data_IF_350344012879
#
_entry.id   IF_350344012879
#
_cell.length_a   1.000
_cell.length_b   1.000
_cell.length_c   1.000
_cell.angle_alpha   90.00
_cell.angle_beta   90.00
_cell.angle_gamma   90.00
#
_symmetry.space_group_name_H-M   'P 1'
#
loop_
_entity.id
_entity.type
_entity.pdbx_description
1 polymer ?
#
# COMPACT_ATOMS: atom_id res chain seq x y z
N UNK A 1 -42.57 18.04 42.28
CA UNK A 1 -41.13 18.01 42.96
C UNK A 1 -40.49 17.04 44.05
N UNK A 2 -39.89 16.01 43.17
CA UNK A 2 -39.40 14.56 43.80
C UNK A 2 -38.09 15.16 43.83
N UNK A 3 -37.23 15.28 45.11
CA UNK A 3 -36.39 14.79 45.16
C UNK A 3 -35.29 13.69 44.14
N UNK A 4 -34.35 14.30 43.32
CA UNK A 4 -33.32 12.86 43.16
C UNK A 4 -32.43 12.62 44.15
N UNK A 5 -32.57 11.46 44.91
CA UNK A 5 -31.35 10.87 45.99
C UNK A 5 -29.92 10.91 45.08
N UNK A 6 -28.99 12.20 45.17
CA UNK A 6 -27.71 11.64 44.89
C UNK A 6 -27.25 10.61 45.29
N UNK A 7 -26.76 9.68 44.74
CA UNK A 7 -25.89 8.50 45.17
C UNK A 7 -24.72 9.57 45.75
N UNK A 8 -24.11 8.00 47.23
CA UNK A 8 -22.69 8.13 47.18
C UNK A 8 -21.64 8.91 46.60
N UNK A 9 -21.36 8.51 45.25
CA UNK A 9 -20.90 9.23 44.50
C UNK A 9 -20.38 10.51 43.72
N UNK A 10 -21.75 11.06 44.26
CA UNK A 10 -22.09 12.60 43.35
C UNK A 10 -21.01 13.52 43.99
N UNK A 11 -19.80 13.33 44.75
CA UNK A 11 -19.14 14.31 44.97
C UNK A 11 -17.60 14.69 44.13
N UNK A 12 -17.60 16.17 43.71
CA UNK A 12 -16.66 16.82 42.78
C UNK A 12 -15.22 16.36 44.05
N UNK A 13 -14.08 15.44 42.67
CA UNK A 13 -12.99 14.90 43.38
C UNK A 13 -11.97 16.23 43.44
N UNK A 14 -11.66 15.95 44.26
CA UNK A 14 -10.68 16.96 45.36
C UNK A 14 -9.71 16.58 44.45
N UNK A 15 -9.48 18.06 44.01
CA UNK A 15 -7.89 18.34 42.80
C UNK A 15 -6.38 17.80 43.10
N UNK A 16 -6.28 16.92 44.15
CA UNK A 16 -4.98 16.21 44.50
C UNK A 16 -4.72 14.66 44.29
N UNK A 17 -5.22 14.54 42.84
CA UNK A 17 -5.22 13.04 42.50
C UNK A 17 -4.82 13.18 40.66
N UNK A 18 -4.38 14.67 39.96
CA UNK A 18 -4.41 14.58 38.66
C UNK A 18 -3.54 13.78 38.12
N UNK A 19 -2.40 13.19 38.86
CA UNK A 19 -1.64 12.10 38.16
C UNK A 19 -2.35 10.72 37.96
N UNK A 20 -3.89 10.80 38.16
CA UNK A 20 -4.91 9.46 38.03
C UNK A 20 -5.71 9.51 37.05
N UNK A 21 -5.57 8.61 35.58
CA UNK A 21 -6.55 9.01 34.74
C UNK A 21 -7.89 9.38 35.20
N UNK A 22 -8.05 10.23 35.10
CA UNK A 22 -10.05 10.61 35.17
C UNK A 22 -10.65 10.19 34.26
N UNK A 23 -11.15 9.71 34.37
CA UNK A 23 -12.65 9.30 33.34
C UNK A 23 -13.69 9.78 33.14
N UNK A 24 -13.88 10.37 32.10
CA UNK A 24 -14.79 11.79 31.82
C UNK A 24 -16.07 10.60 32.05
N UNK A 25 -17.38 10.61 32.97
CA UNK A 25 -18.54 9.82 33.50
C UNK A 25 -19.60 10.52 31.85
N UNK A 26 -19.51 11.42 31.37
CA UNK A 26 -20.09 11.74 30.35
C UNK A 26 -19.49 11.49 29.79
N UNK A 27 -18.47 11.40 28.76
CA UNK A 27 -18.44 10.88 27.60
C UNK A 27 -18.48 9.38 27.88
N UNK A 28 -18.24 8.49 28.60
CA UNK A 28 -18.09 7.00 28.88
C UNK A 28 -19.51 6.85 28.48
N UNK A 29 -20.86 7.41 29.28
CA UNK A 29 -22.31 7.08 29.33
C UNK A 29 -22.23 7.58 27.89
N UNK A 30 -22.04 8.73 27.04
CA UNK A 30 -22.35 9.25 25.61
C UNK A 30 -22.20 7.43 24.62
N UNK A 31 -20.77 7.16 24.90
CA UNK A 31 -20.11 6.12 24.37
C UNK A 31 -21.18 4.65 24.72
N UNK A 32 -21.44 4.71 25.81
CA UNK A 32 -22.22 3.34 26.33
C UNK A 32 -23.80 3.36 25.33
N UNK A 33 -24.20 4.74 25.34
CA UNK A 33 -25.54 4.72 24.54
C UNK A 33 -25.28 4.17 23.19
N UNK A 34 -24.51 4.98 22.28
CA UNK A 34 -24.04 5.28 20.97
C UNK A 34 -23.99 3.37 20.80
N UNK A 35 -23.42 2.68 21.78
CA UNK A 35 -23.05 1.25 21.35
C UNK A 35 -24.02 0.42 21.23
N UNK A 36 -24.99 0.69 22.79
CA UNK A 36 -26.02 -0.18 22.81
C UNK A 36 -26.86 0.30 22.08
N UNK A 37 -27.43 1.72 21.12
CA UNK A 37 -27.92 1.79 20.12
C UNK A 37 -27.85 1.29 18.91
N UNK A 38 -26.89 0.80 18.63
CA UNK A 38 -26.25 0.42 17.46
C UNK A 38 -26.43 -1.58 17.95
N UNK A 39 -26.40 -2.25 18.83
CA UNK A 39 -26.54 -3.09 19.53
C UNK A 39 -28.07 -3.38 19.39
N UNK A 40 -28.91 -2.58 19.89
CA UNK A 40 -30.64 -2.65 19.11
C UNK A 40 -30.82 -2.63 17.84
N UNK A 41 -30.03 -1.74 17.35
CA UNK A 41 -30.73 -2.15 16.33
C UNK A 41 -29.97 -2.90 14.99
N UNK A 42 -29.23 -3.47 15.33
CA UNK A 42 -28.35 -4.87 14.86
C UNK A 42 -29.46 -6.02 15.26
N UNK A 43 -30.16 -5.88 16.78
CA UNK A 43 -30.95 -6.98 17.42
C UNK A 43 -32.43 -6.98 16.46
N UNK A 44 -32.80 -5.85 15.79
CA UNK A 44 -33.83 -5.85 15.43
C UNK A 44 -33.23 -6.15 13.67
N UNK A 45 -32.43 -6.19 13.25
CA UNK A 45 -32.40 -6.46 11.94
C UNK A 45 -32.01 -8.13 11.94
N UNK A 46 -31.53 -8.28 13.04
CA UNK A 46 -31.02 -9.75 13.10
C UNK A 46 -32.73 -10.72 13.68
N UNK A 47 -33.69 -10.13 14.00
CA UNK A 47 -34.72 -10.25 14.11
C UNK A 47 -35.91 -10.76 12.77
N UNK A 48 -35.56 -9.46 12.45
CA UNK A 48 -36.38 -9.03 11.14
C UNK A 48 -36.08 -10.46 9.81
N UNK A 49 -34.28 -10.61 9.95
CA UNK A 49 -33.16 -11.20 8.91
C UNK A 49 -34.09 -13.03 9.55
N UNK A 50 -34.51 -13.11 10.81
CA UNK A 50 -34.84 -14.59 11.29
C UNK A 50 -36.34 -14.33 11.05
N UNK A 51 -37.07 -13.39 11.26
CA UNK A 51 -38.57 -13.49 10.26
C UNK A 51 -38.72 -13.94 9.10
N UNK A 52 -37.50 -13.57 8.27
CA UNK A 52 -37.30 -13.82 6.81
C UNK A 52 -36.81 -14.87 6.09
N UNK A 53 -36.48 -15.78 7.76
CA UNK A 53 -35.53 -17.13 7.64
C UNK A 53 -34.54 -17.02 6.49
N UNK A 54 -33.87 -15.73 6.63
CA UNK A 54 -32.13 -15.53 6.33
C UNK A 54 -31.39 -15.37 7.36
N UNK A 55 -29.99 -15.90 7.24
CA UNK A 55 -29.13 -15.47 8.17
C UNK A 55 -28.82 -14.01 7.65
N UNK A 56 -28.30 -13.36 9.61
CA UNK A 56 -28.34 -12.14 9.13
C UNK A 56 -26.62 -11.97 9.13
N UNK A 57 -26.70 -11.16 8.03
CA UNK A 57 -24.97 -10.68 7.83
C UNK A 57 -25.18 -9.08 8.28
N UNK A 58 -24.17 -8.74 8.66
CA UNK A 58 -23.68 -6.75 8.81
C UNK A 58 -23.65 -6.49 7.64
N UNK A 59 -24.63 -5.37 7.04
CA UNK A 59 -24.38 -4.62 6.29
C UNK A 59 -23.03 -4.21 5.84
N UNK A 60 -22.31 -4.45 4.40
CA UNK A 60 -21.16 -4.03 4.09
C UNK A 60 -20.93 -2.57 4.25
N UNK A 61 -19.97 -1.48 4.75
CA UNK A 61 -19.78 -0.09 4.43
C UNK A 61 -19.06 0.43 3.93
N UNK A 62 -19.23 -0.46 2.80
CA UNK A 62 -18.72 0.34 1.40
C UNK A 62 -16.85 0.38 1.09
N UNK A 63 -16.76 0.42 1.99
CA UNK A 63 -15.02 0.92 2.18
C UNK A 63 -14.55 -1.01 1.46
N UNK A 64 -15.16 -1.50 1.75
CA UNK A 64 -14.50 -3.03 1.16
C UNK A 64 -14.20 -3.56 0.08
N UNK A 65 -12.95 -4.01 -0.08
CA UNK A 65 -12.26 -4.52 -0.89
C UNK A 65 -13.24 -5.96 -1.56
N UNK A 66 -12.51 -6.17 -2.91
CA UNK A 66 -12.98 -7.27 -3.65
C UNK A 66 -11.89 -8.11 -3.34
N UNK A 67 -12.50 -9.86 -3.18
CA UNK A 67 -11.59 -10.14 -2.51
C UNK A 67 -10.34 -11.11 -3.65
N UNK A 68 -9.29 -11.09 -2.40
CA UNK A 68 -7.60 -11.00 -3.76
C UNK A 68 -7.14 -12.58 -3.25
N UNK A 69 -6.41 -12.77 -4.11
CA UNK A 69 -5.37 -14.28 -3.76
C UNK A 69 -4.53 -13.83 -2.71
N UNK A 70 -4.35 -14.87 -1.69
CA UNK A 70 -3.24 -14.49 -0.51
C UNK A 70 -2.55 -13.94 -1.30
N UNK A 71 -1.38 -13.35 -0.85
CA UNK A 71 0.21 -12.57 -1.15
C UNK A 71 0.90 -13.71 -0.06
N UNK A 72 0.98 -13.61 0.99
CA UNK A 72 1.73 -14.51 1.60
C UNK A 72 1.32 -15.58 2.02
N UNK A 73 2.64 -16.60 2.10
CA UNK A 73 2.48 -18.12 2.16
C UNK A 73 1.88 -18.20 3.67
N UNK A 74 1.28 -19.15 3.84
CA UNK A 74 1.20 -19.20 5.33
C UNK A 74 2.00 -20.24 6.00
N UNK A 75 3.43 -20.13 7.33
CA UNK A 75 4.45 -20.43 7.54
C UNK A 75 3.78 -21.68 8.38
N UNK A 76 3.34 -22.69 8.04
CA UNK A 76 2.66 -23.81 9.17
C UNK A 76 3.73 -24.70 9.56
N UNK A 77 5.43 -24.29 9.34
CA UNK A 77 6.77 -25.39 9.71
C UNK A 77 6.65 -24.84 11.73
N UNK A 78 6.38 -23.30 11.28
CA UNK A 78 6.97 -22.83 12.68
C UNK A 78 6.40 -23.49 14.37
N UNK A 79 5.26 -24.25 13.36
CA UNK A 79 4.62 -25.35 15.07
C UNK A 79 4.91 -26.62 14.90
N UNK A 80 5.71 -26.84 14.03
CA UNK A 80 6.30 -28.52 14.02
C UNK A 80 7.25 -28.31 15.43
N UNK A 81 6.87 -29.79 16.32
CA UNK A 81 7.54 -29.89 17.45
C UNK A 81 7.76 -29.09 18.87
N UNK A 82 7.07 -27.93 18.41
CA UNK A 82 6.88 -27.13 19.67
C UNK A 82 5.80 -27.27 20.64
N UNK A 83 5.77 -27.41 21.83
CA UNK A 83 4.82 -27.24 22.64
C UNK A 83 4.70 -26.02 23.50
N UNK A 84 3.60 -25.81 23.24
CA UNK A 84 3.20 -24.41 24.06
C UNK A 84 1.85 -24.44 25.42
N UNK A 85 2.39 -24.29 26.43
CA UNK A 85 1.26 -24.07 27.65
C UNK A 85 0.10 -23.01 27.16
N UNK A 86 -1.06 -23.66 27.35
CA UNK A 86 -2.23 -23.32 26.77
C UNK A 86 -2.65 -22.87 28.26
N UNK A 87 -3.14 -21.91 28.53
CA UNK A 87 -3.81 -21.16 29.95
C UNK A 87 -5.22 -21.78 29.68
N UNK A 88 -5.70 -22.67 31.14
CA UNK A 88 -6.83 -23.72 31.62
C UNK A 88 -7.81 -22.18 31.43
N UNK A 89 -8.55 -23.26 30.56
CA UNK A 89 -10.05 -22.10 29.95
C UNK A 89 -10.01 -22.03 28.80
N UNK A 90 -8.57 -20.93 27.94
CA UNK A 90 -8.73 -21.20 26.38
C UNK A 90 -8.22 -22.38 25.13
N UNK A 91 -8.73 -23.75 26.58
CA UNK A 91 -8.79 -25.00 25.39
C UNK A 91 -10.43 -25.31 25.10
N UNK A 92 -11.41 -24.57 25.88
CA UNK A 92 -12.67 -24.77 25.66
C UNK A 92 -13.35 -24.05 24.25
N UNK A 93 -13.29 -24.67 23.51
CA UNK A 93 -13.89 -24.11 22.04
C UNK A 93 -12.40 -23.51 21.11
N UNK A 94 -13.05 -22.67 20.30
CA UNK A 94 -12.44 -21.92 19.14
C UNK A 94 -11.71 -21.17 19.65
N UNK A 95 -12.55 -19.70 20.74
CA UNK A 95 -12.54 -18.47 21.04
C UNK A 95 -11.56 -18.25 22.18
N UNK A 96 -10.27 -17.52 21.69
CA UNK A 96 -9.55 -17.16 22.01
C UNK A 96 -8.09 -17.80 22.22
N UNK A 97 -6.98 -16.97 22.84
CA UNK A 97 -5.32 -18.33 22.18
C UNK A 97 -5.47 -19.27 23.01
N UNK A 98 -5.64 -20.12 22.20
CA UNK A 98 -5.66 -21.86 22.42
C UNK A 98 -4.29 -22.16 21.74
N UNK A 99 -4.01 -24.00 21.71
CA UNK A 99 -2.83 -24.06 21.18
C UNK A 99 -3.19 -24.61 19.78
N UNK A 100 -2.75 -24.02 18.45
CA UNK A 100 -2.80 -23.63 16.96
C UNK A 100 -2.61 -22.81 16.72
N UNK A 101 -2.93 -22.46 15.65
CA UNK A 101 -3.03 -21.44 14.57
C UNK A 101 -4.63 -20.62 14.78
N UNK A 102 -3.82 -19.32 15.09
CA UNK A 102 -4.71 -17.91 15.46
C UNK A 102 -4.93 -16.98 14.67
N UNK A 103 -6.29 -16.88 14.35
CA UNK A 103 -6.91 -15.69 13.84
C UNK A 103 -7.31 -14.45 14.55
N UNK A 104 -6.21 -13.25 14.12
CA UNK A 104 -6.32 -12.16 14.73
C UNK A 104 -7.99 -11.48 14.63
N UNK A 105 -8.45 -11.45 12.91
CA UNK A 105 -9.77 -10.79 12.76
C UNK A 105 -10.70 -11.44 13.38
N UNK A 106 -11.09 -12.80 13.87
CA UNK A 106 -11.79 -13.49 14.32
C UNK A 106 -11.92 -13.61 15.55
N UNK A 107 -10.77 -13.67 16.24
CA UNK A 107 -10.26 -14.49 17.47
C UNK A 107 -10.25 -15.79 17.94
N UNK A 108 -10.27 -16.67 16.59
CA UNK A 108 -10.25 -17.52 16.58
C UNK A 108 -9.15 -18.37 16.74
N UNK A 109 -8.82 -19.82 17.52
CA UNK A 109 -8.00 -20.39 17.23
C UNK A 109 -8.69 -22.00 16.47
N UNK A 110 -7.74 -22.50 15.65
CA UNK A 110 -7.91 -23.57 14.85
C UNK A 110 -6.69 -24.54 15.32
N UNK A 111 -7.03 -25.76 15.76
CA UNK A 111 -6.11 -26.81 15.71
C UNK A 111 -5.30 -27.26 14.35
N UNK A 112 -6.03 -27.76 13.56
CA UNK A 112 -5.44 -27.68 12.46
C UNK A 112 -5.26 -27.40 11.30
N UNK A 113 -4.29 -27.19 10.62
CA UNK A 113 -3.58 -26.39 9.22
C UNK A 113 -5.18 -26.66 8.17
N UNK A 114 -5.43 -27.49 7.78
CA UNK A 114 -6.71 -27.30 6.78
C UNK A 114 -8.19 -26.50 7.25
N UNK A 115 -8.42 -26.60 8.56
CA UNK A 115 -9.74 -26.09 9.67
C UNK A 115 -8.84 -24.68 9.29
N UNK A 116 -7.66 -24.00 9.44
CA UNK A 116 -6.97 -22.79 9.50
C UNK A 116 -7.53 -22.23 7.59
N UNK A 117 -6.37 -22.75 7.30
CA UNK A 117 -7.39 -22.31 5.57
C UNK A 117 -8.46 -22.06 5.42
N UNK A 118 -8.97 -23.04 5.36
CA UNK A 118 -11.11 -22.75 5.29
C UNK A 118 -11.51 -21.94 5.82
N UNK A 119 -10.88 -21.97 7.27
CA UNK A 119 -11.34 -20.48 7.78
C UNK A 119 -10.89 -18.88 7.29
N UNK A 120 -10.08 -18.88 6.54
CA UNK A 120 -9.52 -17.65 6.02
C UNK A 120 -10.27 -17.33 4.70
N UNK A 121 -11.15 -18.63 4.26
CA UNK A 121 -11.97 -17.93 2.66
C UNK A 121 -13.13 -18.42 3.27
N UNK A 122 -13.81 -18.39 4.50
CA UNK A 122 -15.13 -18.24 5.28
C UNK A 122 -15.61 -16.99 4.75
N UNK A 123 -17.01 -16.70 4.45
CA UNK A 123 -17.30 -15.28 4.51
C UNK A 123 -17.29 -14.77 5.94
N UNK A 124 -17.39 -15.21 7.10
CA UNK A 124 -17.22 -15.21 8.40
C UNK A 124 -15.84 -13.85 8.30
N UNK A 125 -14.87 -14.44 7.81
CA UNK A 125 -13.31 -13.98 7.57
C UNK A 125 -13.54 -13.06 7.12
N UNK A 126 -13.64 -12.95 5.71
CA UNK A 126 -14.04 -11.67 4.72
C UNK A 126 -14.64 -10.63 5.26
N UNK A 127 -15.64 -10.94 6.19
CA UNK A 127 -16.06 -9.71 6.31
C UNK A 127 -15.35 -8.63 7.33
N UNK A 128 -15.19 -9.69 8.25
CA UNK A 128 -14.37 -9.43 9.42
C UNK A 128 -12.79 -8.53 8.84
N UNK A 129 -12.25 -8.96 7.75
CA UNK A 129 -11.03 -8.28 6.83
C UNK A 129 -11.52 -7.29 6.56
N UNK A 130 -12.70 -6.73 6.00
CA UNK A 130 -13.49 -5.66 5.04
C UNK A 130 -13.15 -6.27 3.61
N UNK A 131 -13.32 -7.54 3.10
CA UNK A 131 -13.57 -7.93 2.02
C UNK A 131 -14.75 -8.72 1.63
N UNK A 132 -15.28 -8.37 0.13
CA UNK A 132 -16.50 -8.94 0.05
C UNK A 132 -15.96 -10.30 -0.79
N UNK A 133 -17.56 -11.16 -0.33
CA UNK A 133 -16.63 -12.44 -1.28
C UNK A 133 -16.72 -12.60 -2.96
N UNK A 134 -16.94 -11.68 -2.87
CA UNK A 134 -16.99 -11.06 -4.92
C UNK A 134 -15.77 -10.87 -5.08
N UNK A 135 -15.56 -11.26 -6.76
CA UNK A 135 -14.13 -11.75 -7.25
C UNK A 135 -14.02 -10.24 -8.33
N UNK A 136 -13.57 -9.53 -8.56
CA UNK A 136 -13.29 -8.78 -9.76
C UNK A 136 -13.31 -9.14 -11.00
N UNK A 137 -13.75 -9.56 -11.74
CA UNK A 137 -13.53 -9.75 -13.35
C UNK A 137 -12.55 -9.21 -14.10
N UNK A 138 -11.90 -10.01 -14.55
CA UNK A 138 -10.41 -9.54 -15.45
C UNK A 138 -11.11 -9.04 -16.26
N UNK A 139 -10.32 -8.40 -16.91
CA UNK A 139 -10.10 -7.81 -18.26
C UNK A 139 -9.62 -8.49 -19.53
N UNK A 140 -9.63 -8.25 -20.81
CA UNK A 140 -8.49 -8.80 -21.93
C UNK A 140 -7.55 -8.70 -21.83
N UNK A 141 -7.12 -7.32 -21.16
CA UNK A 141 -6.21 -6.80 -21.71
C UNK A 141 -5.04 -6.91 -20.08
N UNK A 142 -5.83 -6.87 -18.84
CA UNK A 142 -5.57 -7.93 -17.64
C UNK A 142 -4.69 -9.47 -17.97
N UNK A 143 -5.47 -9.99 -18.69
CA UNK A 143 -5.00 -11.20 -19.21
C UNK A 143 -4.26 -11.39 -19.95
N UNK A 144 -4.03 -10.26 -20.78
CA UNK A 144 -2.77 -10.54 -21.75
C UNK A 144 -1.40 -9.89 -21.14
N UNK A 145 -1.43 -9.08 -20.25
CA UNK A 145 -0.60 -8.88 -19.35
C UNK A 145 -0.14 -9.99 -18.51
N UNK A 146 -0.84 -10.84 -17.70
CA UNK A 146 -0.81 -11.36 -16.99
C UNK A 146 -0.16 -12.74 -17.85
N UNK A 147 -0.14 -12.93 -19.29
CA UNK A 147 0.21 -14.10 -19.51
C UNK A 147 1.39 -13.71 -20.11
N UNK A 148 2.10 -12.31 -20.46
CA UNK A 148 2.86 -11.84 -20.69
C UNK A 148 4.36 -12.30 -19.54
N UNK A 149 3.71 -11.66 -17.93
CA UNK A 149 4.51 -12.32 -17.20
C UNK A 149 4.54 -13.33 -16.51
N UNK A 150 4.05 -14.37 -17.32
CA UNK A 150 4.21 -15.99 -17.12
C UNK A 150 5.48 -16.25 -18.19
N UNK A 151 4.93 -16.01 -19.20
CA UNK A 151 6.05 -16.20 -20.31
C UNK A 151 7.75 -15.65 -20.09
N UNK A 152 7.74 -14.38 -19.43
CA UNK A 152 8.98 -13.65 -19.35
C UNK A 152 9.53 -14.53 -17.69
N UNK A 153 8.94 -14.79 -16.95
CA UNK A 153 9.24 -15.28 -15.59
C UNK A 153 9.30 -16.86 -16.01
N UNK A 154 8.91 -17.46 -16.92
CA UNK A 154 9.31 -18.89 -17.58
C UNK A 154 11.02 -18.50 -18.01
N UNK A 155 11.25 -17.63 -18.89
CA UNK A 155 12.40 -17.49 -19.87
C UNK A 155 13.66 -17.22 -18.92
N UNK A 156 13.21 -16.08 -17.42
CA UNK A 156 13.93 -16.16 -16.66
C UNK A 156 14.36 -17.22 -15.91
N UNK A 157 13.74 -18.45 -15.43
CA UNK A 157 13.74 -19.52 -14.77
C UNK A 157 14.65 -20.41 -15.49
N UNK A 158 14.68 -20.37 -17.13
CA UNK A 158 15.24 -21.13 -18.26
C UNK A 158 16.60 -20.41 -18.22
N UNK A 159 16.76 -19.54 -18.61
CA UNK A 159 18.26 -18.43 -17.84
C UNK A 159 18.91 -18.93 -16.48
N UNK A 160 18.09 -19.01 -15.87
CA UNK A 160 18.93 -19.31 -14.81
C UNK A 160 19.31 -21.08 -14.15
N UNK A 161 18.77 -21.63 -15.44
CA UNK A 161 18.79 -23.31 -14.93
C UNK A 161 20.15 -23.59 -16.43
N UNK A 162 20.31 -21.83 -17.17
CA UNK A 162 21.78 -22.04 -17.92
C UNK A 162 22.75 -22.37 -16.74
N UNK A 163 23.47 -23.59 -16.77
CA UNK A 163 24.19 -23.83 -15.70
C UNK A 163 26.13 -23.46 -16.36
N UNK A 164 26.18 -23.66 -17.74
CA UNK A 164 27.52 -23.60 -18.65
C UNK A 164 27.86 -22.30 -18.51
N UNK A 165 29.46 -22.01 -18.44
CA UNK A 165 29.73 -21.30 -18.13
C UNK A 165 29.88 -20.57 -19.58
N UNK A 166 30.01 -21.16 -20.77
CA UNK A 166 29.88 -20.45 -21.62
C UNK A 166 28.56 -19.60 -21.97
N UNK A 167 27.68 -20.27 -21.77
CA UNK A 167 26.58 -19.33 -21.53
C UNK A 167 26.27 -18.18 -21.24
N UNK A 168 26.62 -18.28 -19.82
CA UNK A 168 26.83 -17.65 -18.86
C UNK A 168 27.51 -16.09 -19.51
N UNK A 169 28.84 -16.36 -20.27
CA UNK A 169 29.88 -15.35 -20.82
C UNK A 169 28.97 -14.81 -21.71
N UNK A 170 27.98 -15.40 -23.14
CA UNK A 170 27.24 -15.08 -23.72
C UNK A 170 26.21 -14.29 -23.42
N UNK A 171 25.30 -14.54 -22.41
CA UNK A 171 24.52 -13.86 -21.85
C UNK A 171 24.61 -12.32 -21.41
N UNK A 172 26.05 -12.48 -20.56
CA UNK A 172 26.71 -11.23 -20.37
C UNK A 172 26.75 -10.29 -21.38
N UNK A 173 27.88 -10.93 -22.16
CA UNK A 173 28.16 -9.84 -23.40
C UNK A 173 27.14 -9.26 -24.09
N UNK A 174 25.67 -10.19 -24.53
CA UNK A 174 24.39 -9.66 -24.85
C UNK A 174 23.95 -8.60 -24.04
N UNK A 175 23.92 -8.74 -22.32
CA UNK A 175 23.34 -7.65 -21.51
C UNK A 175 24.31 -6.68 -21.88
N UNK A 176 25.68 -6.67 -21.69
CA UNK A 176 26.43 -5.19 -21.94
C UNK A 176 26.00 -4.61 -23.62
N UNK A 177 25.87 -5.53 -24.37
CA UNK A 177 25.75 -4.33 -25.70
C UNK A 177 24.07 -4.29 -25.62
N UNK A 178 23.02 -4.68 -25.33
CA UNK A 178 22.24 -4.23 -24.80
C UNK A 178 21.81 -2.80 -24.06
N UNK A 179 22.85 -2.88 -22.91
CA UNK A 179 23.28 -1.64 -22.09
C UNK A 179 23.74 -0.46 -22.92
N UNK A 180 24.87 -0.99 -23.39
CA UNK A 180 25.26 0.18 -24.56
C UNK A 180 24.47 0.55 -25.47
N UNK A 181 23.65 0.17 -26.43
CA UNK A 181 22.68 0.40 -27.41
C UNK A 181 21.74 1.74 -26.56
N UNK A 182 21.25 0.95 -25.49
CA UNK A 182 20.86 1.76 -24.16
C UNK A 182 21.14 3.38 -24.39
N UNK A 183 22.43 2.91 -23.79
CA UNK A 183 22.70 4.12 -23.80
C UNK A 183 23.36 4.87 -24.52
N UNK A 184 23.53 4.68 -26.05
CA UNK A 184 23.32 5.15 -27.06
C UNK A 184 22.23 5.75 -27.51
N UNK A 185 21.19 5.12 -27.36
CA UNK A 185 19.67 6.02 -27.41
C UNK A 185 19.36 6.51 -26.89
N UNK A 186 19.35 7.21 -25.55
CA UNK A 186 19.71 7.94 -24.44
C UNK A 186 20.47 9.35 -24.79
N UNK A 187 21.61 8.66 -25.54
CA UNK A 187 22.28 10.15 -25.73
C UNK A 187 21.90 10.58 -27.40
N UNK A 188 21.71 9.95 -27.55
CA UNK A 188 20.70 10.28 -28.72
C UNK A 188 19.21 11.65 -28.26
N UNK A 189 18.17 10.65 -27.97
CA UNK A 189 17.22 11.28 -26.88
C UNK A 189 17.74 12.55 -26.33
N UNK A 190 18.51 12.76 -25.73
CA UNK A 190 19.10 14.03 -25.01
C UNK A 190 19.86 15.11 -25.90
N UNK A 191 20.25 14.55 -26.97
CA UNK A 191 20.80 15.43 -27.71
C UNK A 191 20.15 16.51 -28.87
N UNK A 192 18.74 15.31 -29.11
CA UNK A 192 17.37 15.85 -30.15
C UNK A 192 16.63 16.75 -29.07
N UNK A 193 16.60 16.70 -27.68
CA UNK A 193 16.26 17.49 -26.78
C UNK A 193 16.89 18.60 -26.41
N UNK A 194 18.45 18.95 -26.72
CA UNK A 194 19.36 19.93 -26.60
C UNK A 194 18.81 20.63 -27.55
N UNK A 195 18.40 19.98 -29.24
CA UNK A 195 18.42 20.79 -30.61
C UNK A 195 16.99 21.45 -30.08
N UNK A 196 16.02 20.48 -29.94
CA UNK A 196 14.39 21.56 -29.98
C UNK A 196 14.89 22.80 -28.56
N UNK A 197 15.31 22.36 -27.58
CA UNK A 197 15.65 23.41 -26.42
C UNK A 197 15.87 24.92 -27.42
N UNK A 198 17.36 24.62 -28.07
CA UNK A 198 17.82 26.00 -28.76
C UNK A 198 17.25 25.90 -30.04
N UNK A 199 16.39 25.51 -30.38
CA UNK A 199 15.40 25.86 -31.61
C UNK A 199 14.27 26.78 -30.57
N UNK A 200 13.91 26.77 -29.92
CA UNK A 200 12.77 27.23 -29.00
C UNK A 200 13.60 28.42 -28.37
N UNK A 201 14.70 28.39 -27.72
CA UNK A 201 15.24 29.30 -27.34
C UNK A 201 15.46 30.27 -28.37
N UNK A 202 16.09 30.13 -30.02
CA UNK A 202 15.99 30.81 -31.07
C UNK A 202 15.03 31.92 -31.85
N UNK A 203 13.32 30.94 -31.11
CA UNK A 203 12.27 31.20 -31.99
C UNK A 203 11.65 32.12 -30.79
N UNK A 204 12.14 32.25 -29.48
CA UNK A 204 11.80 33.10 -28.58
C UNK A 204 12.92 34.68 -28.78
N UNK A 205 13.65 34.29 -29.34
CA UNK A 205 14.96 35.23 -29.75
C UNK A 205 14.70 36.24 -30.86
N UNK A 206 14.49 35.84 -31.79
CA UNK A 206 13.07 36.28 -33.12
C UNK A 206 12.38 36.79 -32.77
N UNK A 207 11.45 36.33 -32.01
CA UNK A 207 10.32 36.87 -31.42
C UNK A 207 10.00 38.00 -30.77
N UNK A 208 11.64 38.34 -29.82
CA UNK A 208 11.46 39.16 -29.22
C UNK A 208 12.64 40.57 -29.89
N UNK A 209 12.97 40.09 -30.73
CA UNK A 209 13.81 40.63 -32.17
C UNK A 209 13.00 41.94 -32.98
N UNK A 210 11.68 41.32 -32.89
CA UNK A 210 10.82 42.28 -33.56
C UNK A 210 9.92 43.63 -33.14
N UNK A 211 10.31 44.25 -31.95
CA UNK A 211 9.76 45.05 -31.01
C UNK A 211 10.65 46.12 -30.52
N UNK A 212 12.03 46.02 -31.00
CA UNK A 212 13.30 47.03 -30.08
C UNK A 212 14.14 47.13 -31.69
N UNK A 213 13.70 48.24 -32.60
CA UNK A 213 14.78 49.52 -33.21
C UNK A 213 14.94 50.75 -32.47
N UNK A 214 15.91 50.33 -31.89
CA UNK A 214 16.85 51.33 -31.31
C UNK A 214 18.15 51.51 -31.82
N UNK A 215 18.63 52.13 -32.11
CA UNK A 215 20.40 51.99 -33.10
C UNK A 215 21.21 51.88 -31.92
N UNK A 216 22.20 51.08 -31.65
CA UNK A 216 23.20 51.01 -31.04
C UNK A 216 23.91 49.78 -31.11
N UNK A 217 25.23 49.92 -32.61
CA UNK A 217 26.03 49.10 -32.14
C UNK A 217 26.20 48.36 -30.85
N UNK A 218 26.84 47.56 -30.45
CA UNK A 218 27.91 47.35 -28.98
C UNK A 218 27.92 45.41 -29.06
N UNK A 219 28.84 45.61 -29.94
CA UNK A 219 29.42 43.54 -30.31
C UNK A 219 29.78 43.60 -28.98
N UNK A 220 29.15 42.47 -28.60
CA UNK A 220 29.44 41.25 -27.13
C UNK A 220 31.10 41.72 -27.22
N UNK A 221 31.93 41.43 -27.48
CA UNK A 221 33.08 41.20 -27.77
C UNK A 221 33.49 42.61 -27.07
N UNK A 222 32.97 43.71 -27.46
CA UNK A 222 33.89 44.85 -26.49
C UNK A 222 33.51 45.13 -25.06
N UNK A 223 32.65 44.97 -24.52
CA UNK A 223 32.35 44.31 -23.32
C UNK A 223 33.24 43.57 -22.61
N UNK A 224 33.48 42.40 -23.53
CA UNK A 224 34.57 41.37 -22.66
C UNK A 224 35.78 41.96 -22.89
N UNK A 225 36.19 42.91 -23.71
CA UNK A 225 37.64 43.94 -23.70
C UNK A 225 37.22 44.63 -22.69
N UNK A 226 36.55 45.45 -22.44
CA UNK A 226 36.25 46.35 -21.28
C UNK A 226 36.52 45.62 -19.55
N UNK A 227 35.65 44.39 -19.27
CA UNK A 227 36.03 43.90 -18.18
C UNK A 227 37.43 42.92 -18.18
N UNK A 228 37.90 43.09 -18.82
CA UNK A 228 39.43 42.20 -18.49
C UNK A 228 39.84 41.13 -18.34
N UNK A 229 38.88 40.61 -19.02
CA UNK A 229 39.34 39.32 -19.63
C UNK A 229 39.67 38.82 -20.74
N UNK A 230 41.00 39.00 -20.85
CA UNK A 230 42.30 38.58 -21.54
C UNK A 230 42.88 37.84 -21.29
N UNK A 231 42.45 36.59 -21.76
CA UNK A 231 43.38 35.26 -21.84
C UNK A 231 43.72 34.08 -21.18
N UNK A 232 43.84 33.40 -21.21
CA UNK A 232 44.51 32.03 -20.63
C UNK A 232 44.76 30.91 -21.99
N UNK A 233 45.84 30.74 -22.34
CA UNK A 233 46.28 30.49 -24.00
C UNK A 233 46.14 29.16 -24.32
N UNK A 234 45.31 28.62 -25.29
CA UNK A 234 45.78 27.96 -26.33
C UNK A 234 47.26 27.47 -26.62
N UNK A 235 47.78 26.72 -26.14
CA UNK A 235 48.55 26.01 -26.07
C UNK A 235 48.92 24.47 -26.84
N UNK A 236 48.87 24.93 -28.02
CA UNK A 236 49.89 23.73 -28.77
C UNK A 236 48.56 22.85 -29.77
N UNK A 237 49.06 22.91 -31.19
CA UNK A 237 49.38 21.55 -31.99
C UNK A 237 48.51 20.63 -32.16
#
# INVERSE_FOLDING_TARGET
MSDSKKGAYGGAPSGDTDFRKTYDLDEYAAKANEREAKEKEESKARYEAKLAGKKYHKPLTGDETYTSARRNVIDLTQQIGKTQLVPGGAGVGKRGRGAGFYCEPCDLTFKDNKQYIEHLNTPQHLINTGQTTEVKRATAEEVHERIEYYIRRRDDLEKEKQTSLHERLQLREEEAEKEAEERRKKRREDNERKRIKKEEEARVKMEYGEDVRVDGEHDEDDMMAAMGFTGFGTSKK
#
